data_IF_753368894143
#
_entry.id   IF_753368894143
#
_cell.length_a   1.000
_cell.length_b   1.000
_cell.length_c   1.000
_cell.angle_alpha   90.00
_cell.angle_beta   90.00
_cell.angle_gamma   90.00
#
_symmetry.space_group_name_H-M   'P 1'
#
loop_
_entity.id
_entity.type
_entity.pdbx_description
1 polymer ?
#
# COMPACT_ATOMS: atom_id res chain seq x y z
N UNK A 1 -35.58 6.40 -20.84
CA UNK A 1 -34.71 4.78 -21.36
C UNK A 1 -34.25 4.51 -19.91
N UNK A 2 -35.30 3.26 -19.67
CA UNK A 2 -35.45 2.34 -18.58
C UNK A 2 -33.83 1.63 -18.23
N UNK A 3 -32.98 1.72 -17.68
CA UNK A 3 -31.90 0.85 -17.46
C UNK A 3 -32.66 0.04 -16.22
N UNK A 4 -32.54 -1.55 -17.30
CA UNK A 4 -32.61 -2.67 -16.50
C UNK A 4 -31.73 -3.79 -15.84
N UNK A 5 -32.02 -2.76 -14.87
CA UNK A 5 -30.58 -3.57 -13.93
C UNK A 5 -31.06 -5.08 -13.67
N UNK A 6 -29.66 -5.79 -13.88
CA UNK A 6 -29.80 -7.19 -14.02
C UNK A 6 -30.18 -7.72 -12.75
N UNK A 7 -31.21 -8.49 -12.39
CA UNK A 7 -31.66 -9.23 -11.25
C UNK A 7 -30.56 -10.38 -10.36
N UNK A 8 -29.28 -10.31 -11.17
CA UNK A 8 -28.52 -11.58 -10.60
C UNK A 8 -27.21 -10.99 -10.24
N UNK A 9 -26.79 -9.44 -10.30
CA UNK A 9 -25.43 -8.81 -9.67
C UNK A 9 -25.21 -9.63 -8.44
N UNK A 10 -24.07 -9.90 -8.30
CA UNK A 10 -23.81 -11.30 -7.15
C UNK A 10 -23.21 -9.82 -6.21
N UNK A 11 -24.77 -9.12 -5.50
CA UNK A 11 -24.44 -8.22 -4.04
C UNK A 11 -23.90 -8.98 -3.04
N UNK A 12 -23.89 -10.39 -2.76
CA UNK A 12 -23.58 -10.88 -1.58
C UNK A 12 -21.53 -11.52 -1.76
N UNK A 13 -20.91 -11.11 -2.78
CA UNK A 13 -19.59 -10.90 -2.42
C UNK A 13 -19.29 -10.59 -3.83
N UNK A 14 -19.25 -9.26 -3.67
CA UNK A 14 -18.73 -8.24 -4.72
C UNK A 14 -17.46 -9.15 -5.39
N UNK A 15 -17.32 -9.05 -6.60
CA UNK A 15 -15.51 -9.80 -7.62
C UNK A 15 -14.82 -8.39 -7.46
N UNK A 16 -14.19 -8.44 -5.97
CA UNK A 16 -13.26 -6.86 -5.84
C UNK A 16 -11.82 -7.24 -6.76
N UNK A 17 -11.12 -8.34 -6.69
CA UNK A 17 -9.94 -8.71 -6.49
C UNK A 17 -9.65 -9.26 -7.66
N UNK A 18 -11.26 -9.89 -8.78
CA UNK A 18 -11.11 -9.96 -9.96
C UNK A 18 -9.35 -11.31 -10.35
N UNK A 19 -8.92 -11.24 -11.34
CA UNK A 19 -7.52 -12.14 -11.59
C UNK A 19 -6.31 -11.84 -10.42
N UNK A 20 -6.58 -11.12 -10.05
CA UNK A 20 -5.23 -11.32 -8.57
C UNK A 20 -6.10 -12.48 -7.41
N UNK A 21 -6.67 -12.66 -7.29
CA UNK A 21 -7.36 -13.69 -6.56
C UNK A 21 -6.52 -15.04 -6.98
N UNK A 22 -6.73 -15.47 -8.37
CA UNK A 22 -5.58 -16.85 -8.89
C UNK A 22 -4.44 -16.49 -8.38
N UNK A 23 -3.71 -15.11 -8.89
CA UNK A 23 -2.27 -14.71 -8.36
C UNK A 23 -1.53 -15.19 -7.20
N UNK A 24 -3.03 -14.55 -5.92
CA UNK A 24 -3.20 -14.99 -4.80
C UNK A 24 -3.34 -16.40 -3.98
N UNK A 25 -4.31 -17.11 -5.00
CA UNK A 25 -4.54 -18.19 -4.75
C UNK A 25 -3.28 -19.82 -4.67
N UNK A 26 -2.61 -19.45 -5.93
CA UNK A 26 -1.71 -19.92 -6.18
C UNK A 26 -0.22 -19.70 -5.82
N UNK A 27 -0.21 -18.52 -5.45
CA UNK A 27 1.06 -17.99 -4.33
C UNK A 27 1.47 -19.08 -3.22
N UNK A 28 2.62 -19.21 -2.98
CA UNK A 28 3.12 -20.30 -2.16
C UNK A 28 3.46 -19.70 -0.81
N UNK A 29 2.70 -18.37 -0.59
CA UNK A 29 2.29 -17.56 0.76
C UNK A 29 0.91 -18.04 1.04
N UNK A 30 -0.02 -18.85 0.81
CA UNK A 30 -1.36 -19.08 0.31
C UNK A 30 -1.41 -19.96 1.79
N UNK A 31 -0.93 -19.52 3.19
CA UNK A 31 -0.55 -20.22 4.06
C UNK A 31 -2.45 -20.90 4.89
N UNK A 32 -3.66 -20.70 3.76
CA UNK A 32 -5.00 -21.16 4.38
C UNK A 32 -5.13 -22.65 3.43
N UNK A 33 -4.24 -23.05 2.85
CA UNK A 33 -4.65 -24.10 1.73
C UNK A 33 -4.28 -25.28 2.39
N UNK A 34 -5.38 -26.13 3.07
CA UNK A 34 -4.94 -27.27 3.47
C UNK A 34 -4.92 -28.65 2.38
N UNK A 35 -3.81 -29.90 2.01
CA UNK A 35 -3.29 -30.14 3.06
C UNK A 35 -1.48 -29.58 2.83
N UNK A 36 -1.20 -28.66 2.24
CA UNK A 36 -0.25 -27.92 1.61
C UNK A 36 0.32 -26.48 2.51
N UNK A 37 -0.73 -26.52 3.78
CA UNK A 37 -0.21 -25.36 4.58
C UNK A 37 1.50 -25.52 5.43
N UNK A 38 1.63 -26.97 5.38
CA UNK A 38 3.06 -26.85 6.18
C UNK A 38 3.98 -26.59 5.26
N UNK A 39 4.03 -26.67 4.38
CA UNK A 39 4.77 -26.13 3.03
C UNK A 39 5.05 -24.99 3.10
N UNK A 40 3.54 -24.45 2.73
CA UNK A 40 3.98 -22.83 2.47
C UNK A 40 4.00 -22.04 3.80
N UNK A 41 3.85 -22.47 4.68
CA UNK A 41 4.48 -21.90 6.08
C UNK A 41 5.87 -21.91 5.97
N UNK A 42 6.54 -22.94 5.75
CA UNK A 42 8.29 -23.27 5.67
C UNK A 42 8.96 -22.56 4.60
N UNK A 43 8.03 -22.30 3.25
CA UNK A 43 8.23 -21.58 2.42
C UNK A 43 8.25 -19.82 2.91
N UNK A 44 7.05 -19.55 3.50
CA UNK A 44 6.97 -18.34 3.86
C UNK A 44 8.03 -17.78 5.04
N UNK A 45 8.26 -18.36 5.86
CA UNK A 45 9.75 -18.52 6.87
C UNK A 45 11.11 -18.27 6.52
N UNK A 46 10.94 -19.61 5.14
CA UNK A 46 12.26 -19.56 4.55
C UNK A 46 12.66 -17.86 3.74
N UNK A 47 11.44 -17.45 3.19
CA UNK A 47 11.41 -16.51 2.68
C UNK A 47 11.54 -14.68 3.63
N UNK A 48 10.86 -15.07 4.58
CA UNK A 48 11.44 -14.20 5.89
C UNK A 48 12.75 -14.10 6.45
N UNK A 49 12.98 -15.60 6.55
CA UNK A 49 14.75 -15.73 6.94
C UNK A 49 15.75 -14.96 5.85
N UNK A 50 15.76 -15.74 4.89
CA UNK A 50 16.53 -14.67 3.50
C UNK A 50 16.27 -13.29 3.30
N UNK A 51 15.09 -12.41 3.54
CA UNK A 51 15.20 -11.33 3.35
C UNK A 51 15.92 -10.52 4.68
N UNK A 52 15.51 -11.32 5.92
CA UNK A 52 16.79 -10.40 6.68
C UNK A 52 17.82 -10.98 7.03
N UNK A 53 18.21 -12.17 6.66
CA UNK A 53 19.82 -12.41 6.08
C UNK A 53 20.43 -11.25 4.87
N UNK A 54 19.41 -11.30 3.84
CA UNK A 54 20.06 -10.73 3.25
C UNK A 54 20.43 -9.29 3.14
N UNK A 55 19.38 -8.22 4.03
CA UNK A 55 19.56 -7.07 4.47
C UNK A 55 20.59 -7.03 5.76
N UNK A 56 21.11 -8.16 6.52
CA UNK A 56 21.72 -8.21 7.46
C UNK A 56 23.55 -8.31 6.71
N UNK A 57 23.55 -9.01 5.83
CA UNK A 57 24.88 -9.29 5.32
C UNK A 57 25.07 -8.27 4.14
N UNK A 58 24.20 -7.25 3.69
CA UNK A 58 23.99 -6.44 2.86
C UNK A 58 24.71 -4.68 3.91
N UNK A 59 24.33 -4.47 5.00
CA UNK A 59 24.47 -3.69 6.23
C UNK A 59 26.17 -3.88 6.51
N UNK A 60 26.06 -5.45 7.11
CA UNK A 60 27.77 -5.31 7.95
C UNK A 60 28.74 -6.36 7.03
N UNK A 61 28.59 -6.80 6.00
CA UNK A 61 29.54 -7.85 5.13
C UNK A 61 29.95 -7.20 3.58
N UNK A 62 29.22 -5.84 3.45
CA UNK A 62 29.46 -5.91 1.92
C UNK A 62 30.30 -4.68 2.31
N UNK A 63 31.41 -4.76 2.41
CA UNK A 63 32.44 -2.89 2.72
C UNK A 63 32.46 -2.14 1.48
N UNK A 64 31.82 -0.79 1.94
CA UNK A 64 31.24 0.26 1.07
C UNK A 64 32.40 1.08 1.37
N UNK A 65 33.07 2.27 0.66
CA UNK A 65 33.14 3.31 1.76
C UNK A 65 31.68 4.61 1.20
N UNK A 66 31.54 5.51 2.60
CA UNK A 66 30.24 6.21 2.66
C UNK A 66 30.33 7.27 1.53
N UNK A 67 29.06 7.25 1.21
CA UNK A 67 28.68 7.95 0.11
C UNK A 67 28.97 7.40 -1.63
N UNK A 68 29.77 6.75 -1.55
CA UNK A 68 30.24 5.77 -2.60
C UNK A 68 29.17 4.99 -3.08
N UNK A 69 29.33 4.26 -4.87
CA UNK A 69 28.48 3.88 -5.23
C UNK A 69 27.88 2.74 -4.80
N UNK A 70 29.04 1.83 -4.26
CA UNK A 70 28.58 0.97 -3.68
C UNK A 70 27.83 0.98 -2.24
N UNK A 71 28.10 1.75 -1.80
CA UNK A 71 27.94 2.45 -0.44
C UNK A 71 25.78 2.68 -0.52
N UNK A 72 25.77 3.71 -1.51
CA UNK A 72 23.63 3.58 -2.15
C UNK A 72 23.45 2.42 -2.20
N UNK A 73 23.67 1.74 -3.21
CA UNK A 73 23.58 0.49 -3.54
C UNK A 73 23.46 -0.88 -2.72
N UNK A 74 24.17 -0.83 -1.99
CA UNK A 74 24.45 -1.89 -0.87
C UNK A 74 22.61 -0.96 0.20
N UNK A 75 22.49 -0.05 0.39
CA UNK A 75 21.43 0.43 1.52
C UNK A 75 20.18 0.44 0.68
N UNK A 76 19.93 0.49 -0.90
CA UNK A 76 19.45 0.14 -1.50
C UNK A 76 18.64 -1.02 -1.34
N UNK A 77 19.36 -2.16 -1.99
CA UNK A 77 19.25 -3.55 -1.55
C UNK A 77 18.83 -3.78 -0.17
N UNK A 78 19.29 -3.41 0.93
CA UNK A 78 19.10 -4.04 2.32
C UNK A 78 17.71 -3.06 2.51
N UNK A 79 17.68 -2.08 2.17
CA UNK A 79 16.20 -1.38 2.69
C UNK A 79 14.99 -2.15 1.60
N UNK A 80 15.38 -2.43 0.68
CA UNK A 80 14.23 -3.02 -0.47
C UNK A 80 14.12 -4.47 0.22
N UNK A 81 14.77 -5.14 0.36
CA UNK A 81 14.66 -6.65 1.18
C UNK A 81 14.00 -6.44 2.38
N UNK A 82 14.29 -4.90 3.35
CA UNK A 82 14.38 -4.28 4.55
C UNK A 82 12.42 -4.54 4.08
N UNK A 83 12.09 -3.61 3.59
CA UNK A 83 10.29 -3.42 2.81
C UNK A 83 9.61 -4.97 2.75
N UNK A 84 10.36 -5.36 1.80
CA UNK A 84 9.71 -6.63 1.29
C UNK A 84 9.79 -7.84 2.42
N UNK A 85 10.60 -7.69 3.31
CA UNK A 85 9.89 -8.42 4.76
C UNK A 85 8.81 -8.58 5.59
N UNK A 86 8.59 -7.08 5.42
CA UNK A 86 7.02 -6.10 5.64
C UNK A 86 5.98 -6.87 4.97
N UNK A 87 5.81 -7.03 3.73
CA UNK A 87 5.29 -7.57 2.65
C UNK A 87 4.81 -8.72 2.75
N UNK A 88 5.69 -9.88 3.33
CA UNK A 88 6.10 -11.48 3.94
C UNK A 88 4.94 -11.30 5.00
N UNK A 89 4.98 -10.77 5.65
CA UNK A 89 4.46 -10.83 7.24
C UNK A 89 2.83 -10.62 6.99
N UNK A 90 2.42 -9.58 6.23
CA UNK A 90 1.11 -9.16 5.88
C UNK A 90 0.44 -9.98 4.96
N UNK A 91 0.83 -10.57 3.76
CA UNK A 91 0.76 -11.53 3.19
C UNK A 91 0.12 -12.47 4.04
N UNK A 92 1.27 -13.00 5.09
CA UNK A 92 1.06 -14.43 5.50
C UNK A 92 -0.20 -14.07 6.61
N UNK A 93 -0.27 -12.84 7.31
CA UNK A 93 -1.50 -12.36 8.24
C UNK A 93 -3.03 -12.49 7.16
N UNK A 94 -2.96 -11.65 5.88
CA UNK A 94 -4.15 -11.64 4.70
C UNK A 94 -4.45 -12.95 4.62
N UNK A 95 -3.74 -14.39 4.49
CA UNK A 95 -3.82 -15.65 3.54
C UNK A 95 -4.20 -16.72 5.12
N UNK A 96 -3.60 -16.43 6.04
CA UNK A 96 -4.43 -17.16 7.21
C UNK A 96 -5.26 -16.60 7.96
N UNK A 97 -5.31 -15.49 8.13
CA UNK A 97 -7.17 -15.39 8.74
C UNK A 97 -8.53 -15.54 7.24
N UNK A 98 -8.32 -15.77 6.44
CA UNK A 98 -8.75 -15.41 5.56
C UNK A 98 -9.31 -14.02 5.08
N UNK A 99 -8.42 -13.32 5.07
CA UNK A 99 -8.88 -11.50 5.57
C UNK A 99 -9.43 -10.82 4.30
N UNK A 100 -9.18 -12.02 2.86
CA UNK A 100 -9.71 -11.11 1.28
C UNK A 100 -11.18 -11.08 1.83
N UNK A 101 -11.58 -12.52 2.29
CA UNK A 101 -13.10 -13.27 2.02
C UNK A 101 -13.56 -12.45 3.04
N UNK A 102 -13.38 -12.01 4.20
CA UNK A 102 -14.13 -11.16 5.19
C UNK A 102 -14.24 -9.13 4.68
N UNK A 103 -13.12 -9.35 3.91
CA UNK A 103 -13.18 -7.92 3.53
C UNK A 103 -14.37 -8.26 2.37
N UNK A 104 -14.32 -8.74 1.46
CA UNK A 104 -15.45 -8.77 0.39
C UNK A 104 -16.76 -9.06 0.77
N UNK A 105 -16.64 -10.06 2.12
CA UNK A 105 -18.17 -10.14 2.31
C UNK A 105 -18.62 -8.67 3.71
N UNK A 106 -17.96 -7.71 3.70
CA UNK A 106 -17.80 -6.56 4.95
C UNK A 106 -18.43 -5.91 3.50
N UNK A 107 -17.61 -6.11 2.96
CA UNK A 107 -18.11 -4.97 1.56
C UNK A 107 -18.86 -5.14 0.66
N UNK A 108 -19.85 -6.50 0.86
CA UNK A 108 -21.03 -6.94 0.43
C UNK A 108 -21.77 -6.33 1.07
N UNK A 109 -21.94 -6.25 2.32
CA UNK A 109 -22.69 -5.89 3.68
C UNK A 109 -22.72 -4.33 3.61
N UNK A 110 -21.96 -3.50 3.31
CA UNK A 110 -22.09 -1.92 3.04
C UNK A 110 -23.09 -1.85 1.93
N UNK A 111 -22.36 -2.39 1.00
CA UNK A 111 -23.57 -2.34 -0.42
C UNK A 111 -25.17 -2.03 -0.53
N UNK A 112 -25.29 -3.61 0.08
CA UNK A 112 -26.59 -3.76 0.97
C UNK A 112 -27.02 -2.94 1.67
N UNK A 113 -26.51 -1.78 2.24
CA UNK A 113 -27.05 -0.76 3.47
C UNK A 113 -27.12 0.47 2.62
N UNK A 114 -26.27 0.55 1.20
CA UNK A 114 -26.60 1.80 0.61
C UNK A 114 -28.18 2.13 -0.17
N UNK A 115 -28.33 3.53 -0.42
CA UNK A 115 -29.78 4.48 -0.67
C UNK A 115 -30.06 3.70 -1.96
N UNK A 116 -28.83 3.62 -3.26
CA UNK A 116 -29.12 2.81 -4.25
C UNK A 116 -27.97 2.44 -4.36
N UNK A 117 -28.69 0.70 -5.21
CA UNK A 117 -27.79 -0.74 -4.91
C UNK A 117 -26.71 -0.56 -5.94
N UNK A 118 -27.20 0.65 -6.80
CA UNK A 118 -25.45 0.22 -7.71
C UNK A 118 -24.88 1.93 -8.18
N UNK A 119 -23.53 1.52 -8.23
CA UNK A 119 -22.90 3.10 -8.77
C UNK A 119 -22.04 2.47 -9.64
N UNK A 120 -22.68 2.58 -10.99
CA UNK A 120 -21.04 2.27 -12.10
C UNK A 120 -19.87 2.47 -11.91
N UNK A 121 -19.87 3.34 -11.56
CA UNK A 121 -18.33 4.41 -11.74
C UNK A 121 -17.11 4.23 -10.46
N UNK A 122 -17.85 3.17 -9.49
CA UNK A 122 -17.74 2.76 -8.74
C UNK A 122 -17.56 1.37 -7.91
N UNK A 123 -18.34 0.88 -8.36
CA UNK A 123 -18.29 -0.66 -8.77
C UNK A 123 -17.64 -1.26 -9.60
N UNK A 124 -17.82 -0.66 -10.93
CA UNK A 124 -16.66 -0.98 -11.81
C UNK A 124 -15.20 -1.33 -11.38
N UNK A 125 -14.66 -2.33 -11.28
CA UNK A 125 -13.50 -2.84 -10.71
C UNK A 125 -12.53 -3.49 -11.91
N UNK A 126 -13.04 -2.99 -12.90
CA UNK A 126 -12.00 -3.67 -14.38
C UNK A 126 -10.88 -2.43 -14.67
N UNK A 127 -11.21 -1.47 -14.63
CA UNK A 127 -10.10 -0.13 -15.07
C UNK A 127 -8.81 -0.37 -14.03
N UNK A 128 -9.59 -0.42 -12.57
CA UNK A 128 -8.71 -0.36 -11.87
C UNK A 128 -7.82 -1.52 -11.54
N UNK A 129 -8.29 -2.94 -11.45
CA UNK A 129 -7.39 -3.83 -11.78
C UNK A 129 -6.23 -3.57 -12.87
N UNK A 130 -6.40 -3.37 -14.24
CA UNK A 130 -5.89 -3.31 -15.36
C UNK A 130 -4.93 -1.90 -14.85
N UNK A 131 -5.16 -1.22 -14.49
CA UNK A 131 -4.42 0.09 -14.02
C UNK A 131 -3.31 -0.48 -13.09
N UNK A 132 -3.88 -1.28 -12.07
CA UNK A 132 -2.88 -1.18 -11.10
C UNK A 132 -1.87 -2.93 -11.23
N UNK A 133 -2.30 -3.35 -12.14
CA UNK A 133 -1.38 -4.72 -12.73
C UNK A 133 -0.48 -3.90 -13.75
N UNK A 134 -0.86 -2.60 -15.04
CA UNK A 134 0.12 -2.07 -15.56
C UNK A 134 1.44 -1.48 -14.61
N UNK A 135 1.11 -0.66 -13.66
CA UNK A 135 1.60 0.09 -12.61
C UNK A 135 2.41 -1.11 -11.80
N UNK A 136 2.63 -2.48 -11.50
CA UNK A 136 3.15 -3.26 -11.07
C UNK A 136 4.05 -4.30 -11.73
N UNK A 137 3.79 -4.45 -13.33
CA UNK A 137 4.89 -5.04 -13.63
C UNK A 137 6.38 -4.72 -13.94
N UNK A 138 6.76 -3.01 -13.94
CA UNK A 138 7.94 -2.99 -13.67
C UNK A 138 8.77 -3.18 -12.62
N UNK A 139 7.93 -3.94 -11.97
CA UNK A 139 8.71 -4.21 -10.30
C UNK A 139 9.75 -5.51 -10.73
N UNK A 140 9.38 -6.74 -10.91
CA UNK A 140 9.49 -7.83 -11.38
C UNK A 140 10.71 -7.70 -12.86
N UNK A 141 10.12 -6.51 -13.55
CA UNK A 141 11.53 -6.47 -14.92
C UNK A 141 12.39 -5.92 -14.55
N UNK A 142 12.73 -4.89 -13.52
CA UNK A 142 13.34 -4.15 -12.78
C UNK A 142 14.78 -5.07 -12.26
N UNK A 143 13.92 -5.38 -11.03
CA UNK A 143 14.73 -6.52 -9.97
C UNK A 143 15.38 -7.87 -10.82
N UNK A 144 14.36 -8.08 -11.47
CA UNK A 144 15.20 -9.69 -12.62
C UNK A 144 16.53 -9.02 -13.17
N UNK A 145 16.26 -7.86 -13.42
CA UNK A 145 17.72 -7.14 -14.90
C UNK A 145 18.09 -6.76 -13.99
N UNK A 146 18.26 -6.07 -13.00
CA UNK A 146 19.52 -5.90 -12.28
C UNK A 146 20.29 -7.31 -11.33
N UNK A 147 19.39 -8.24 -11.04
CA UNK A 147 19.84 -9.68 -10.61
C UNK A 147 20.45 -10.43 -11.60
N UNK A 148 20.02 -10.12 -13.04
CA UNK A 148 20.93 -10.97 -13.74
C UNK A 148 22.24 -10.40 -14.47
N UNK A 149 22.56 -8.93 -14.31
CA UNK A 149 23.58 -8.64 -14.29
C UNK A 149 24.55 -8.53 -13.44
N UNK A 150 23.93 -8.43 -11.98
CA UNK A 150 25.09 -8.92 -10.97
C UNK A 150 25.55 -10.42 -11.25
N UNK A 151 24.49 -11.26 -11.37
CA UNK A 151 25.00 -12.90 -11.65
C UNK A 151 25.63 -12.81 -12.96
N UNK A 152 25.79 -12.23 -14.05
CA UNK A 152 26.17 -12.56 -15.13
C UNK A 152 27.81 -11.52 -14.50
N UNK A 153 27.83 -10.68 -14.01
CA UNK A 153 29.40 -9.95 -13.55
C UNK A 153 29.83 -10.28 -12.47
N UNK A 154 29.34 -11.91 -11.87
CA UNK A 154 29.15 -12.18 -10.80
C UNK A 154 29.83 -11.46 -9.68
N UNK A 155 29.13 -10.12 -9.22
CA UNK A 155 29.57 -9.58 -8.13
C UNK A 155 28.24 -9.12 -7.69
N UNK A 156 28.35 -8.87 -5.95
CA UNK A 156 27.27 -8.81 -4.98
C UNK A 156 26.98 -7.54 -5.45
N UNK A 157 27.43 -6.62 -4.95
CA UNK A 157 27.06 -5.18 -5.69
C UNK A 157 28.25 -4.48 -6.39
N UNK A 158 28.12 -3.60 -7.90
CA UNK A 158 28.94 -3.19 -8.41
C UNK A 158 30.33 -2.10 -7.83
N UNK A 159 30.01 -1.32 -6.76
CA UNK A 159 30.69 -0.70 -6.30
C UNK A 159 31.65 -1.12 -4.71
N UNK A 160 31.80 -2.91 -5.10
CA UNK A 160 32.63 -3.44 -4.22
C UNK A 160 33.53 -4.47 -4.35
N UNK A 161 34.64 -4.84 -4.34
CA UNK A 161 35.59 -5.85 -4.36
C UNK A 161 35.61 -7.26 -3.65
N UNK A 162 33.97 -7.10 -2.90
CA UNK A 162 33.95 -8.30 -1.83
C UNK A 162 33.48 -9.56 -3.15
N UNK A 163 34.47 -10.64 -3.02
CA UNK A 163 34.03 -11.56 -4.10
C UNK A 163 33.83 -12.71 -3.49
N UNK A 164 32.77 -13.09 -2.84
CA UNK A 164 31.73 -14.30 -2.17
C UNK A 164 31.20 -14.94 -3.43
N UNK A 165 31.94 -15.86 -3.55
CA UNK A 165 31.88 -17.18 -4.97
C UNK A 165 30.24 -17.56 -4.83
N UNK A 166 29.73 -17.64 -3.57
CA UNK A 166 28.19 -18.18 -3.50
C UNK A 166 27.37 -17.40 -3.29
N UNK A 167 27.47 -15.70 -2.82
CA UNK A 167 26.82 -15.22 -2.94
C UNK A 167 25.77 -14.36 -3.07
N UNK A 168 26.43 -13.82 -4.71
CA UNK A 168 26.26 -13.26 -5.62
C UNK A 168 24.79 -14.36 -6.60
N UNK A 169 24.66 -15.57 -6.03
CA UNK A 169 23.53 -16.78 -6.52
C UNK A 169 22.18 -16.31 -5.75
N UNK A 170 23.08 -15.94 -4.13
CA UNK A 170 21.88 -16.31 -3.10
C UNK A 170 21.20 -14.76 -3.11
N UNK A 171 22.00 -13.40 -3.00
CA UNK A 171 21.34 -12.44 -3.26
C UNK A 171 20.48 -12.74 -4.85
N UNK A 172 20.67 -13.04 -5.41
CA UNK A 172 19.71 -12.88 -6.75
C UNK A 172 18.63 -13.76 -6.81
N UNK A 173 18.52 -14.96 -6.26
CA UNK A 173 17.57 -15.41 -5.48
C UNK A 173 16.57 -14.68 -4.79
N UNK A 174 17.11 -14.26 -3.76
CA UNK A 174 16.43 -13.11 -2.88
C UNK A 174 15.92 -11.86 -3.32
N UNK A 175 16.75 -11.54 -4.79
CA UNK A 175 16.31 -9.91 -5.17
C UNK A 175 14.90 -10.83 -5.80
N UNK A 176 14.54 -11.54 -6.82
CA UNK A 176 13.77 -12.20 -6.93
C UNK A 176 12.64 -12.87 -6.42
N UNK A 177 12.95 -13.34 -5.04
CA UNK A 177 12.16 -13.18 -3.85
C UNK A 177 10.92 -11.69 -3.59
N UNK A 178 11.74 -10.63 -3.30
CA UNK A 178 11.54 -9.22 -3.00
C UNK A 178 10.58 -8.79 -4.16
N UNK A 179 10.64 -9.03 -5.56
CA UNK A 179 9.99 -8.71 -6.40
C UNK A 179 8.71 -8.99 -6.78
N UNK A 180 9.21 -10.70 -6.30
CA UNK A 180 7.68 -11.68 -6.48
C UNK A 180 6.61 -11.67 -5.23
N UNK A 181 7.29 -11.19 -4.38
CA UNK A 181 6.72 -10.34 -2.69
C UNK A 181 5.76 -9.42 -2.96
N UNK A 182 6.62 -8.28 -3.39
CA UNK A 182 6.15 -7.08 -3.83
C UNK A 182 4.54 -6.91 -4.81
N UNK A 183 4.75 -7.96 -5.90
CA UNK A 183 3.95 -7.83 -7.02
C UNK A 183 3.14 -8.53 -6.91
N UNK A 184 2.89 -9.55 -6.06
CA UNK A 184 1.39 -10.64 -5.50
C UNK A 184 0.81 -9.33 -4.09
N UNK A 185 1.53 -8.21 -3.27
CA UNK A 185 1.18 -8.19 -2.46
C UNK A 185 0.43 -6.61 -2.13
N UNK A 186 1.37 -5.97 -3.25
CA UNK A 186 0.94 -4.75 -3.52
C UNK A 186 -0.79 -4.08 -3.82
N UNK A 187 -0.81 -4.88 -5.33
CA UNK A 187 -1.59 -5.05 -6.04
C UNK A 187 -2.86 -5.20 -4.69
N UNK A 188 -2.98 -6.07 -4.62
CA UNK A 188 -4.13 -6.77 -3.34
C UNK A 188 -4.45 -5.57 -1.88
N UNK A 189 -3.25 -5.13 -1.67
CA UNK A 189 -3.33 -4.24 -0.51
C UNK A 189 -3.78 -2.55 -1.16
N UNK A 190 -3.51 -2.15 -2.53
CA UNK A 190 -4.05 -1.17 -3.06
C UNK A 190 -5.32 -1.27 -3.70
N UNK A 191 -5.57 -2.26 -3.92
CA UNK A 191 -7.19 -2.50 -4.55
C UNK A 191 -8.23 -2.57 -3.14
N UNK A 192 -7.94 -2.98 -2.21
CA UNK A 192 -8.64 -3.34 -0.72
C UNK A 192 -8.64 -1.75 -0.78
N UNK A 193 -7.59 -1.21 -0.58
CA UNK A 193 -7.54 0.48 -0.02
C UNK A 193 -8.56 1.20 -0.68
N UNK A 194 -8.54 0.96 -1.96
CA UNK A 194 -9.14 1.94 -3.04
C UNK A 194 -11.03 1.34 -2.75
N UNK A 195 -11.06 0.09 -2.88
CA UNK A 195 -12.24 -0.36 -2.34
C UNK A 195 -13.46 0.61 -1.62
N UNK A 196 -12.67 0.42 0.01
CA UNK A 196 -12.48 1.09 0.78
C UNK A 196 -13.15 3.07 0.54
N UNK A 197 -12.09 3.77 0.12
CA UNK A 197 -12.66 5.02 0.05
C UNK A 197 -13.36 5.21 -0.99
N UNK A 198 -13.54 3.88 -2.29
CA UNK A 198 -14.89 4.39 -3.06
C UNK A 198 -16.04 3.87 -2.24
N UNK A 199 -16.13 3.16 -1.11
CA UNK A 199 -17.22 2.85 -0.77
C UNK A 199 -17.54 4.14 0.30
N UNK A 200 -16.96 5.11 0.78
CA UNK A 200 -16.89 6.07 1.93
C UNK A 200 -17.21 7.64 0.92
N UNK A 201 -16.36 7.47 -0.48
CA UNK A 201 -16.97 8.40 -1.32
C UNK A 201 -18.66 8.20 -2.06
N UNK A 202 -19.30 6.85 -2.15
CA UNK A 202 -20.53 6.57 -2.14
C UNK A 202 -21.55 7.01 -1.30
N UNK A 203 -21.15 6.83 0.25
CA UNK A 203 -21.74 6.81 1.32
C UNK A 203 -21.92 8.96 1.41
N UNK A 204 -20.92 9.34 1.32
CA UNK A 204 -20.53 10.54 1.39
C UNK A 204 -21.43 11.35 0.42
N UNK A 205 -21.51 10.74 -0.63
CA UNK A 205 -22.20 11.16 -2.09
C UNK A 205 -23.77 11.40 -1.52
N UNK A 206 -24.26 10.10 -1.41
CA UNK A 206 -25.55 9.89 -0.71
C UNK A 206 -25.86 10.78 0.38
N UNK A 207 -25.13 10.98 1.32
CA UNK A 207 -25.53 11.83 2.56
C UNK A 207 -25.71 13.67 2.25
N UNK A 208 -25.03 13.32 0.91
CA UNK A 208 -24.75 15.38 0.49
C UNK A 208 -26.05 15.27 -0.48
N UNK A 209 -26.32 14.53 -1.15
CA UNK A 209 -27.93 14.36 -1.96
C UNK A 209 -29.18 14.02 -0.69
N UNK A 210 -29.15 13.61 0.20
CA UNK A 210 -30.20 13.71 1.40
C UNK A 210 -30.37 14.67 1.90
N UNK A 211 -29.33 15.24 2.21
CA UNK A 211 -29.00 16.53 3.15
C UNK A 211 -30.02 17.38 2.07
N UNK A 212 -28.91 18.14 0.82
CA UNK A 212 -29.91 18.73 -0.43
C UNK A 212 -31.22 18.60 -0.31
N UNK A 213 -31.80 17.49 -0.87
CA UNK A 213 -33.38 16.78 -0.64
C UNK A 213 -33.96 16.84 0.50
N UNK A 214 -33.24 17.64 1.99
CA UNK A 214 -34.11 17.48 3.42
C UNK A 214 -34.24 16.18 3.46
N UNK A 215 -33.62 15.17 2.91
CA UNK A 215 -34.45 13.79 3.75
C UNK A 215 -34.01 13.08 5.20
N UNK A 216 -32.86 13.98 5.53
CA UNK A 216 -32.39 14.01 6.81
C UNK A 216 -32.85 14.15 7.67
N UNK A 217 -33.82 15.17 7.56
CA UNK A 217 -34.76 15.32 9.10
C UNK A 217 -35.94 14.19 9.25
N UNK A 218 -35.59 13.09 8.41
CA UNK A 218 -36.57 11.98 8.87
C UNK A 218 -35.44 11.15 9.92
N UNK A 219 -35.43 11.16 10.70
CA UNK A 219 -35.02 10.12 11.77
C UNK A 219 -34.57 8.25 11.50
N UNK A 220 -35.92 7.91 10.76
CA UNK A 220 -35.20 6.51 10.31
C UNK A 220 -33.99 6.66 9.25
N UNK A 221 -34.03 7.84 7.88
CA UNK A 221 -33.37 7.75 7.06
C UNK A 221 -32.20 7.91 7.61
N UNK A 222 -31.69 9.26 9.10
CA UNK A 222 -30.82 9.23 9.00
C UNK A 222 -30.49 7.61 10.40
N UNK A 223 -31.08 7.25 10.87
CA UNK A 223 -30.13 6.28 11.62
C UNK A 223 -29.91 5.11 10.24
N UNK A 224 -30.21 5.22 9.52
CA UNK A 224 -29.86 3.91 8.48
C UNK A 224 -28.19 4.88 7.94
N UNK A 225 -28.19 6.10 7.74
CA UNK A 225 -26.68 6.39 7.72
C UNK A 225 -25.89 6.45 8.62
N UNK A 226 -26.13 6.53 10.21
CA UNK A 226 -25.37 6.42 11.17
C UNK A 226 -25.35 4.94 10.94
N UNK A 227 -25.88 3.90 10.74
CA UNK A 227 -26.31 2.37 10.89
C UNK A 227 -24.61 1.91 10.14
N UNK A 228 -25.06 2.54 8.62
CA UNK A 228 -23.97 1.71 7.54
C UNK A 228 -22.66 3.10 7.84
N UNK A 229 -22.97 3.94 8.70
CA UNK A 229 -21.15 4.88 8.94
C UNK A 229 -20.79 4.02 10.12
N UNK A 230 -21.21 3.21 11.28
CA UNK A 230 -21.05 2.27 11.98
C UNK A 230 -20.21 1.01 11.48
N UNK A 231 -21.04 0.43 10.65
CA UNK A 231 -20.02 -0.47 9.88
C UNK A 231 -18.92 -0.12 9.07
N UNK A 232 -18.90 0.84 8.10
CA UNK A 232 -17.91 1.12 7.45
C UNK A 232 -16.42 1.74 8.15
N UNK A 233 -16.41 2.50 9.42
CA UNK A 233 -15.80 2.46 10.40
C UNK A 233 -15.31 1.34 11.00
N UNK A 234 -15.90 0.50 11.42
CA UNK A 234 -15.52 -1.17 12.25
C UNK A 234 -14.68 -1.54 10.98
N UNK A 235 -15.27 -1.73 9.57
CA UNK A 235 -14.31 -2.52 8.88
C UNK A 235 -12.74 -1.74 8.30
N UNK A 236 -13.17 -0.15 8.27
CA UNK A 236 -11.68 0.31 8.05
C UNK A 236 -10.68 0.41 9.20
N UNK A 237 -11.37 0.30 10.47
CA UNK A 237 -10.48 0.37 11.84
C UNK A 237 -9.95 -1.22 11.66
N UNK A 238 -10.38 -2.06 11.34
CA UNK A 238 -10.26 -3.06 11.36
C UNK A 238 -8.74 -3.67 10.63
N UNK A 239 -9.16 -2.57 9.13
CA UNK A 239 -7.76 -3.14 8.96
C UNK A 239 -6.92 -2.22 9.05
N UNK A 240 -6.92 -0.93 9.08
CA UNK A 240 -6.14 0.22 9.68
C UNK A 240 -4.91 -0.83 10.74
N UNK A 241 -5.62 -1.34 11.71
CA UNK A 241 -4.80 -1.93 13.13
C UNK A 241 -4.35 -3.01 12.66
N UNK A 242 -4.92 -3.78 11.89
CA UNK A 242 -4.53 -5.12 11.09
C UNK A 242 -2.72 -4.79 10.48
N UNK A 243 -2.66 -3.58 9.95
CA UNK A 243 -2.00 -3.16 8.33
C UNK A 243 -0.64 -1.77 9.66
N UNK A 244 -1.35 -1.51 10.89
CA UNK A 244 -0.41 -0.69 11.66
C UNK A 244 1.20 -0.77 11.55
N UNK A 245 1.65 -2.16 12.09
CA UNK A 245 2.93 -2.38 12.26
C UNK A 245 3.67 -2.41 10.85
N UNK A 246 2.68 -2.91 10.14
CA UNK A 246 3.23 -2.69 8.38
C UNK A 246 3.14 -1.55 8.20
N UNK A 247 2.22 -0.39 7.92
CA UNK A 247 2.42 0.99 7.48
C UNK A 247 3.25 1.84 7.96
N UNK A 248 3.50 1.38 9.71
CA UNK A 248 4.84 2.11 10.02
C UNK A 248 6.56 1.99 9.37
N UNK A 249 6.40 0.81 9.34
CA UNK A 249 7.86 0.57 9.12
C UNK A 249 8.13 0.11 7.22
N UNK A 250 7.11 0.09 6.43
CA UNK A 250 7.59 -0.35 5.01
C UNK A 250 7.76 1.06 4.51
N UNK A 251 6.74 1.84 4.49
CA UNK A 251 7.06 2.85 3.59
C UNK A 251 8.51 3.87 3.98
N UNK A 252 8.73 4.02 5.46
CA UNK A 252 10.26 4.28 5.79
C UNK A 252 10.98 3.51 5.23
N UNK A 253 11.49 2.50 5.20
CA UNK A 253 11.99 1.69 4.72
C UNK A 253 12.43 1.53 2.67
N UNK A 254 10.99 1.77 2.06
CA UNK A 254 10.98 2.33 0.83
C UNK A 254 11.65 3.70 0.82
N UNK A 255 11.30 4.86 1.41
CA UNK A 255 12.07 5.85 1.39
C UNK A 255 13.08 6.19 1.65
N UNK A 256 13.63 5.76 2.73
CA UNK A 256 15.27 5.58 2.59
C UNK A 256 15.83 4.50 1.42
N UNK A 257 15.29 3.45 0.75
CA UNK A 257 15.85 3.07 -0.16
C UNK A 257 15.67 3.91 -1.12
N UNK A 258 14.60 4.82 -1.55
CA UNK A 258 14.43 5.36 -2.64
C UNK A 258 15.37 7.23 -2.54
N UNK A 259 15.93 7.44 -1.68
CA UNK A 259 16.92 8.54 -1.24
C UNK A 259 18.04 7.65 -2.20
N UNK A 260 18.23 6.70 -1.27
CA UNK A 260 19.83 6.00 -1.52
C UNK A 260 19.85 5.86 -3.15
N UNK A 261 18.98 5.16 -4.00
CA UNK A 261 18.72 4.97 -5.39
C UNK A 261 18.91 6.63 -6.16
N UNK A 262 17.79 7.52 -5.52
CA UNK A 262 17.90 9.03 -6.28
C UNK A 262 19.44 9.35 -6.76
N UNK A 263 20.17 9.13 -4.99
CA UNK A 263 21.33 9.73 -5.05
C UNK A 263 22.07 9.14 -6.10
N UNK A 264 22.34 7.68 -6.03
CA UNK A 264 23.22 6.82 -7.19
C UNK A 264 22.55 7.37 -8.50
N UNK A 265 21.37 7.77 -8.52
CA UNK A 265 21.09 7.89 -10.00
C UNK A 265 21.73 9.23 -10.64
N UNK A 266 21.74 10.33 -9.76
CA UNK A 266 21.70 11.67 -9.94
C UNK A 266 23.31 11.74 -10.02
N UNK A 267 24.08 11.53 -9.39
CA UNK A 267 25.72 11.95 -8.70
C UNK A 267 26.66 10.52 -9.12
N UNK A 268 26.24 9.46 -9.29
CA UNK A 268 27.04 8.59 -9.13
C UNK A 268 27.08 7.55 -10.42
N UNK A 269 27.00 8.52 -12.09
CA UNK A 269 27.39 7.87 -12.60
C UNK A 269 28.42 7.26 -13.62
N UNK A 270 29.32 7.98 -13.46
CA UNK A 270 30.69 7.96 -14.09
C UNK A 270 31.42 6.34 -13.16
N UNK A 271 31.53 5.63 -14.52
CA UNK A 271 32.36 4.34 -14.52
C UNK A 271 31.17 2.93 -14.82
N UNK A 272 29.81 3.37 -14.67
CA UNK A 272 28.63 2.81 -14.51
C UNK A 272 28.46 1.83 -16.46
N UNK A 273 28.36 0.70 -16.33
CA UNK A 273 27.39 0.35 -17.47
C UNK A 273 26.31 0.38 -18.06
N UNK A 274 26.04 1.29 -18.87
CA UNK A 274 24.82 1.70 -19.38
C UNK A 274 23.59 1.35 -19.22
N UNK A 275 23.82 -0.12 -19.60
CA UNK A 275 22.48 -1.11 -19.10
C UNK A 275 22.22 -1.29 -17.59
N UNK A 276 23.37 -1.34 -16.83
CA UNK A 276 22.93 -1.18 -15.23
C UNK A 276 22.31 0.11 -14.55
N UNK A 277 22.99 0.77 -15.30
CA UNK A 277 22.15 2.65 -15.20
C UNK A 277 20.67 2.29 -15.62
N UNK A 278 20.63 2.40 -16.86
CA UNK A 278 19.13 1.76 -17.21
C UNK A 278 18.09 1.46 -15.92
N UNK A 279 18.98 -0.12 -15.23
CA UNK A 279 18.30 -0.92 -14.55
C UNK A 279 17.92 -0.20 -13.27
N UNK A 280 19.10 0.71 -12.55
CA UNK A 280 18.87 1.64 -11.55
C UNK A 280 17.94 2.62 -11.21
N UNK A 281 17.81 3.29 -12.44
CA UNK A 281 16.54 4.06 -13.21
C UNK A 281 15.66 3.85 -12.90
N UNK A 282 15.37 2.54 -13.39
CA UNK A 282 14.30 1.05 -13.23
C UNK A 282 13.91 1.21 -11.43
N UNK A 283 14.74 0.85 -10.76
CA UNK A 283 14.92 0.67 -9.63
C UNK A 283 13.92 1.88 -8.74
N UNK A 284 14.62 3.25 -9.06
CA UNK A 284 14.34 4.19 -8.37
C UNK A 284 12.57 4.44 -9.12
N UNK A 285 12.20 4.42 -10.18
CA UNK A 285 10.66 4.03 -10.14
C UNK A 285 10.02 2.42 -9.58
N UNK A 286 10.37 2.02 -9.65
CA UNK A 286 10.20 0.42 -8.67
C UNK A 286 9.64 1.16 -7.01
N UNK A 287 10.48 2.07 -6.56
CA UNK A 287 10.82 2.92 -5.42
C UNK A 287 9.28 3.59 -5.05
N UNK A 288 9.31 4.31 -6.12
CA UNK A 288 8.30 5.84 -5.83
C UNK A 288 6.89 4.93 -6.46
N UNK A 289 6.67 3.35 -7.36
CA UNK A 289 5.69 2.49 -7.89
C UNK A 289 4.96 1.98 -5.87
N UNK A 290 6.23 1.34 -5.28
CA UNK A 290 6.04 1.01 -4.12
C UNK A 290 5.31 1.99 -3.46
N UNK A 291 6.12 2.50 -2.73
CA UNK A 291 6.06 3.80 -1.93
C UNK A 291 4.78 4.68 -1.85
N UNK A 292 4.06 5.01 -3.59
CA UNK A 292 3.00 5.40 -3.48
C UNK A 292 1.90 4.01 -3.64
N UNK A 293 1.81 3.14 -3.55
CA UNK A 293 1.02 2.26 -3.32
C UNK A 293 0.89 1.54 -1.99
N UNK A 294 2.05 1.88 -0.85
CA UNK A 294 1.58 1.77 0.15
C UNK A 294 0.87 2.97 0.99
N UNK A 295 1.23 4.01 0.40
CA UNK A 295 0.52 5.16 0.90
C UNK A 295 -0.55 5.80 0.51
N UNK A 296 -0.43 6.22 -0.70
CA UNK A 296 -1.89 6.89 -1.66
C UNK A 296 -3.23 6.25 -1.13
N UNK A 297 -3.43 4.85 -1.71
CA UNK A 297 -4.65 4.48 -1.43
C UNK A 297 -4.92 4.48 0.17
N UNK A 298 -4.21 4.28 1.12
CA UNK A 298 -4.56 4.59 2.88
C UNK A 298 -4.69 5.74 2.94
N UNK A 299 -4.16 6.93 2.34
CA UNK A 299 -4.74 8.44 2.57
C UNK A 299 -5.73 8.53 1.73
N UNK A 300 -6.33 8.02 1.02
CA UNK A 300 -7.66 8.40 0.08
C UNK A 300 -8.60 8.11 0.90
N UNK A 301 -8.37 6.55 1.58
CA UNK A 301 -9.50 6.30 2.93
C UNK A 301 -9.43 7.33 4.06
N UNK A 302 -8.37 7.60 4.24
CA UNK A 302 -8.48 8.81 5.67
C UNK A 302 -9.45 10.25 5.12
N UNK A 303 -8.77 10.51 3.94
CA UNK A 303 -9.02 11.69 3.37
C UNK A 303 -11.16 11.61 3.31
N UNK A 304 -11.76 10.89 2.89
CA UNK A 304 -12.60 10.12 2.73
C UNK A 304 -13.50 10.26 3.74
N UNK A 305 -12.96 9.46 5.10
CA UNK A 305 -13.14 9.45 6.23
C UNK A 305 -13.60 10.82 6.85
N UNK A 306 -12.40 11.93 6.96
CA UNK A 306 -12.69 13.01 7.47
C UNK A 306 -13.50 14.06 6.12
N UNK A 307 -13.79 13.94 4.85
CA UNK A 307 -14.95 14.60 4.14
C UNK A 307 -16.10 13.71 4.68
N UNK A 308 -16.48 12.96 5.53
CA UNK A 308 -17.95 12.54 6.06
C UNK A 308 -18.40 13.92 6.96
N UNK A 309 -17.05 14.20 7.83
CA UNK A 309 -17.59 15.00 8.62
C UNK A 309 -17.77 16.72 8.33
N UNK A 310 -17.30 16.72 6.90
CA UNK A 310 -17.58 18.26 6.34
C UNK A 310 -19.08 18.09 5.90
N UNK A 311 -19.50 17.03 4.96
CA UNK A 311 -20.42 16.85 4.92
C UNK A 311 -21.99 16.89 5.93
N UNK A 312 -21.53 16.13 7.21
CA UNK A 312 -22.41 16.15 8.03
C UNK A 312 -22.05 17.88 8.59
N UNK A 313 -21.10 18.72 8.94
CA UNK A 313 -21.23 19.53 8.98
C UNK A 313 -21.99 20.87 8.65
N UNK A 314 -21.78 20.44 7.10
CA UNK A 314 -22.41 21.72 6.39
C UNK A 314 -24.10 21.87 6.04
N UNK A 315 -24.79 20.52 6.67
CA UNK A 315 -25.88 20.70 6.77
C UNK A 315 -26.80 21.32 7.06
N UNK A 316 -27.50 22.68 6.63
CA UNK A 316 -27.89 23.67 7.61
C UNK A 316 -29.70 23.09 8.21
N UNK A 317 -29.77 22.00 8.47
CA UNK A 317 -31.14 21.63 9.11
C UNK A 317 -30.71 20.54 10.07
N UNK A 318 -29.68 19.55 9.88
CA UNK A 318 -29.14 19.06 10.83
C UNK A 318 -29.30 19.51 12.43
N UNK A 319 -28.58 20.82 12.13
CA UNK A 319 -27.68 21.68 13.31
C UNK A 319 -28.59 22.48 14.06
N UNK A 320 -29.65 22.86 13.49
CA UNK A 320 -30.60 23.50 14.03
C UNK A 320 -31.96 22.81 14.58
N UNK A 321 -31.88 21.42 14.16
CA UNK A 321 -33.01 20.21 14.54
C UNK A 321 -33.32 20.16 15.95
N UNK A 322 -34.81 20.93 16.62
CA UNK A 322 -35.06 20.85 17.49
C UNK A 322 -35.53 19.13 18.14
N UNK A 323 -35.53 18.53 17.30
CA UNK A 323 -35.94 17.05 17.57
C UNK A 323 -34.25 16.35 18.29
N UNK A 324 -34.54 16.01 19.63
CA UNK A 324 -33.95 15.65 20.33
C UNK A 324 -33.05 13.86 19.87
N UNK A 325 -33.82 13.28 19.51
CA UNK A 325 -33.48 12.15 18.61
C UNK A 325 -32.74 12.26 17.37
N UNK A 326 -32.80 13.35 16.67
CA UNK A 326 -32.28 13.61 15.15
C UNK A 326 -30.97 14.36 15.66
N UNK A 327 -30.93 15.11 16.66
CA UNK A 327 -29.98 15.92 17.04
C UNK A 327 -28.81 14.92 17.71
N UNK A 328 -28.91 13.93 18.85
CA UNK A 328 -28.25 12.99 18.91
C UNK A 328 -27.68 12.19 18.15
N UNK A 329 -28.17 11.63 16.99
CA UNK A 329 -27.46 10.94 16.47
C UNK A 329 -26.99 11.46 15.51
N UNK A 330 -27.36 12.53 14.80
CA UNK A 330 -26.42 13.62 14.13
C UNK A 330 -25.20 13.73 14.88
N UNK A 331 -24.73 14.37 16.69
CA UNK A 331 -23.95 14.42 17.07
C UNK A 331 -23.19 13.35 17.23
N UNK A 332 -23.62 11.87 17.53
CA UNK A 332 -22.57 10.81 17.46
C UNK A 332 -21.95 10.60 16.10
N UNK A 333 -22.80 11.13 14.64
CA UNK A 333 -22.30 10.38 13.61
C UNK A 333 -20.86 11.30 13.38
N UNK A 334 -21.15 13.08 13.88
CA UNK A 334 -19.88 13.53 13.62
C UNK A 334 -18.84 13.73 14.63
N UNK A 335 -19.33 12.91 15.88
CA UNK A 335 -17.76 13.09 16.94
C UNK A 335 -17.15 11.47 16.43
N UNK A 336 -18.22 10.78 15.78
CA UNK A 336 -17.39 9.41 15.12
C UNK A 336 -16.57 9.75 14.11
N UNK A 337 -16.97 10.90 13.14
CA UNK A 337 -16.14 10.68 12.30
C UNK A 337 -15.00 11.77 12.66
N UNK A 338 -15.26 12.62 13.11
CA UNK A 338 -14.19 13.84 13.77
C UNK A 338 -12.99 13.43 14.55
N UNK A 339 -13.39 11.96 15.62
CA UNK A 339 -12.54 11.94 16.98
C UNK A 339 -12.23 10.16 16.32
N UNK A 340 -12.82 9.67 15.39
CA UNK A 340 -11.80 8.42 14.88
C UNK A 340 -10.12 8.73 14.78
N UNK A 341 -9.43 8.06 15.78
CA UNK A 341 -7.64 7.80 15.94
C UNK A 341 -7.18 6.93 15.24
N UNK A 342 -8.25 6.28 14.11
CA UNK A 342 -7.53 5.46 13.66
C UNK A 342 -6.77 5.54 12.52
N UNK A 343 -5.60 5.89 12.23
CA UNK A 343 -5.26 6.46 11.26
C UNK A 343 -3.86 5.48 10.55
N UNK A 344 -3.54 5.63 9.53
CA UNK A 344 -2.47 4.94 9.42
C UNK A 344 -1.28 5.87 9.99
N UNK A 345 -0.11 5.47 10.80
CA UNK A 345 1.16 6.25 10.67
C UNK A 345 2.75 5.87 10.51
N UNK A 346 3.50 6.91 9.70
CA UNK A 346 4.41 5.94 9.30
C UNK A 346 5.46 6.34 10.83
N UNK A 347 6.51 5.33 11.09
CA UNK A 347 7.30 5.49 12.77
C UNK A 347 5.88 5.96 13.48
N UNK A 348 4.97 6.19 13.56
CA UNK A 348 4.43 6.92 14.78
C UNK A 348 4.81 8.17 14.68
N UNK A 349 5.41 8.81 13.56
CA UNK A 349 5.69 10.09 13.66
C UNK A 349 4.58 11.35 12.82
N UNK A 350 4.52 10.86 11.91
CA UNK A 350 3.97 11.18 10.60
C UNK A 350 2.30 10.68 10.27
N UNK A 351 0.93 10.90 9.97
CA UNK A 351 0.16 10.71 9.54
C UNK A 351 -0.20 10.53 7.93
N UNK A 352 -0.57 9.06 7.40
CA UNK A 352 -0.73 8.92 6.13
C UNK A 352 -1.77 9.51 5.50
N UNK A 353 -1.45 11.16 4.74
CA UNK A 353 -2.74 11.70 4.19
C UNK A 353 -1.35 12.61 3.15
N UNK A 354 -2.10 13.12 1.95
CA UNK A 354 -2.04 13.53 0.83
C UNK A 354 -0.91 14.19 0.71
N UNK A 355 -1.10 15.48 1.60
CA UNK A 355 0.03 16.54 1.88
C UNK A 355 1.08 15.73 2.39
N UNK A 356 1.15 15.30 3.66
CA UNK A 356 2.34 14.65 4.18
C UNK A 356 2.97 14.04 3.57
N UNK A 357 2.65 12.82 2.15
CA UNK A 357 3.44 12.51 1.56
C UNK A 357 3.61 13.01 0.62
N UNK A 358 3.39 13.98 0.23
CA UNK A 358 4.09 15.22 -0.91
C UNK A 358 4.74 15.54 0.01
N UNK A 359 5.09 15.99 0.79
CA UNK A 359 6.06 16.66 2.10
C UNK A 359 6.93 15.60 2.39
N UNK A 360 6.78 14.33 2.22
CA UNK A 360 7.71 12.92 2.40
C UNK A 360 8.46 13.63 1.19
N UNK A 361 7.93 13.46 -0.02
CA UNK A 361 9.05 13.11 -1.33
C UNK A 361 9.77 14.78 -1.58
N UNK A 362 9.25 15.64 -0.82
CA UNK A 362 10.13 16.67 -0.83
C UNK A 362 11.24 16.31 0.16
N UNK A 363 11.26 16.12 1.03
CA UNK A 363 12.31 15.82 2.47
C UNK A 363 13.41 14.82 1.68
N UNK A 364 13.16 13.85 0.84
CA UNK A 364 13.86 12.64 0.07
C UNK A 364 14.84 13.39 -1.07
N UNK A 365 14.29 14.58 -1.38
CA UNK A 365 14.81 15.10 -2.37
C UNK A 365 15.70 16.27 -2.12
N UNK A 366 15.74 16.82 -0.74
CA UNK A 366 16.39 17.69 0.03
C UNK A 366 17.85 16.95 0.53
N UNK A 367 17.14 15.38 1.12
CA UNK A 367 18.31 14.87 1.93
C UNK A 367 19.51 14.20 0.40
N UNK A 368 18.80 13.83 -0.95
CA UNK A 368 19.63 13.75 -1.85
C UNK A 368 21.01 14.44 -2.10
N UNK A 369 20.33 15.63 -1.86
CA UNK A 369 20.90 17.04 -2.11
C UNK A 369 21.81 17.45 -1.21
N UNK A 370 21.60 17.52 0.29
CA UNK A 370 22.48 17.17 1.35
C UNK A 370 23.94 15.88 1.13
N UNK A 371 23.43 14.53 0.50
CA UNK A 371 24.29 13.68 0.69
C UNK A 371 25.30 14.19 -0.40
N UNK A 372 24.77 14.92 -1.65
CA UNK A 372 25.46 15.38 -2.49
C UNK A 372 26.69 16.32 -2.19
N UNK A 373 26.23 17.55 -1.67
CA UNK A 373 26.74 18.75 -0.91
C UNK A 373 28.22 18.04 -0.03
N UNK A 374 27.66 17.04 1.02
CA UNK A 374 28.50 16.18 1.93
C UNK A 374 29.86 15.39 1.32
N UNK A 375 29.55 14.18 0.06
CA UNK A 375 30.13 13.86 -1.00
C UNK A 375 31.08 14.40 -1.30
N UNK A 376 30.92 15.52 -1.96
CA UNK A 376 31.86 17.00 -2.60
C UNK A 376 32.75 17.24 -1.81
N UNK A 377 32.20 17.51 0.18
CA UNK A 377 33.33 17.98 1.01
C UNK A 377 34.17 16.45 1.15
N UNK A 378 33.39 15.83 1.21
CA UNK A 378 34.54 14.16 1.78
C UNK A 378 35.69 14.36 0.61
N UNK A 379 35.26 14.31 -0.61
CA UNK A 379 35.93 14.24 -2.27
C UNK A 379 37.31 14.84 -1.86
N UNK A 380 36.67 16.22 -1.59
CA UNK A 380 38.24 17.24 -2.24
C UNK A 380 38.95 17.31 -0.57
#
# INVERSE_FOLDING_TARGET
MSTIIPEDAPIATPNIFGFFRYFWKISPYNCGKKPLRIFFLFFSLASFLAMIFRAWWMFYMVDAPILSFGWSERNLYAFISMESFSCVIALYFMTSKGTLKRFEQGIGMLKKMRINPYYEKYDEYSALRKKTFLLKVPIPIFFIGCSGFLVYKKLVIFGSDSQSSWYYYVDAGIMILCAYVNFIYLPVHGIMQNALAREFHVFNEELKNASESKELVNHQILQKFADRQVKLFEITNRITERLHGFMSSAPFLTFTALANVTYLVTNLREGVPTYYYVCMIGMMICCIIISSNLLYPAAFVQEAMLHTSTVLMNDPFLHHSQDPKIYSTYRIMVDRAQKNRSVNLVIQIFSVNRKNIERAYFVITNIVLVMSVFQKILIS
#
